data_IF_566562517442
#
_entry.id   IF_566562517442
#
_cell.length_a   1.000
_cell.length_b   1.000
_cell.length_c   1.000
_cell.angle_alpha   90.00
_cell.angle_beta   90.00
_cell.angle_gamma   90.00
#
_symmetry.space_group_name_H-M   'P 1'
#
loop_
_entity.id
_entity.type
_entity.pdbx_description
1 polymer ?
#
# COMPACT_ATOMS: atom_id res chain seq x y z
N UNK A 1 -9.79 -30.30 -20.18
CA UNK A 1 -8.62 -29.27 -20.22
C UNK A 1 -8.23 -28.28 -19.29
N UNK A 2 -9.04 -27.42 -18.50
CA UNK A 2 -8.81 -26.87 -17.02
C UNK A 2 -8.88 -28.12 -15.83
N UNK A 3 -9.58 -29.10 -16.33
CA UNK A 3 -9.55 -29.96 -15.23
C UNK A 3 -8.60 -30.69 -14.69
N UNK A 4 -7.53 -30.73 -15.79
CA UNK A 4 -6.48 -31.63 -15.97
C UNK A 4 -5.40 -30.41 -15.88
N UNK A 5 -4.40 -30.41 -14.64
CA UNK A 5 -2.96 -29.97 -14.75
C UNK A 5 -3.01 -28.10 -14.58
N UNK A 6 -4.59 -27.47 -14.45
CA UNK A 6 -5.18 -26.28 -14.57
C UNK A 6 -5.08 -26.04 -16.15
N UNK A 7 -5.31 -26.44 -17.09
CA UNK A 7 -5.11 -26.48 -18.60
C UNK A 7 -3.65 -26.07 -18.72
N UNK A 8 -2.85 -25.70 -17.96
CA UNK A 8 -0.94 -25.70 -18.20
C UNK A 8 -0.93 -24.07 -17.36
N UNK A 9 -2.32 -23.88 -16.72
CA UNK A 9 -2.00 -22.39 -16.67
C UNK A 9 -0.81 -22.39 -15.14
N UNK A 10 0.15 -21.54 -14.53
CA UNK A 10 0.87 -22.17 -13.77
C UNK A 10 -0.17 -21.20 -12.12
N UNK A 11 0.83 -21.98 -11.16
CA UNK A 11 -0.32 -21.95 -9.50
C UNK A 11 -0.77 -20.96 -8.90
N UNK A 12 -0.18 -19.17 -9.91
CA UNK A 12 -0.75 -18.29 -9.17
C UNK A 12 -1.98 -17.60 -10.39
N UNK A 13 -2.70 -18.67 -11.30
CA UNK A 13 -3.30 -18.52 -12.74
C UNK A 13 -4.22 -19.27 -12.40
N UNK A 14 -5.78 -18.39 -12.77
CA UNK A 14 -7.02 -19.00 -12.80
C UNK A 14 -6.95 -19.84 -14.30
N UNK A 15 -7.94 -21.12 -14.66
CA UNK A 15 -7.87 -21.75 -16.08
C UNK A 15 -9.47 -21.55 -16.35
N UNK A 16 -9.73 -20.53 -17.37
CA UNK A 16 -11.21 -21.02 -17.97
C UNK A 16 -10.82 -21.05 -19.84
N UNK A 17 -11.72 -21.21 -20.02
CA UNK A 17 -12.11 -21.06 -21.66
C UNK A 17 -12.65 -19.63 -22.56
N UNK A 18 -11.72 -19.40 -23.28
CA UNK A 18 -12.62 -18.72 -24.01
C UNK A 18 -13.79 -19.04 -24.85
N UNK A 19 -15.18 -18.09 -24.63
CA UNK A 19 -16.42 -18.43 -24.96
C UNK A 19 -16.65 -18.37 -26.20
N UNK A 20 -15.98 -18.26 -27.23
CA UNK A 20 -15.94 -18.40 -28.61
C UNK A 20 -15.09 -19.09 -29.35
N UNK A 21 -13.87 -19.23 -28.80
CA UNK A 21 -12.90 -20.27 -29.27
C UNK A 21 -12.55 -21.91 -28.65
N UNK A 22 -13.27 -21.43 -27.11
CA UNK A 22 -13.11 -22.82 -26.25
C UNK A 22 -11.50 -22.67 -25.84
N UNK A 23 -10.98 -22.09 -26.48
CA UNK A 23 -9.16 -21.79 -26.47
C UNK A 23 -8.97 -21.58 -24.82
N UNK A 24 -8.06 -22.56 -24.61
CA UNK A 24 -7.45 -22.36 -22.64
C UNK A 24 -7.19 -21.16 -22.54
N UNK A 25 -7.57 -20.38 -21.68
CA UNK A 25 -7.13 -18.70 -20.92
C UNK A 25 -6.57 -18.93 -19.41
N UNK A 26 -5.43 -18.74 -19.78
CA UNK A 26 -5.22 -18.76 -18.31
C UNK A 26 -5.04 -16.60 -17.69
N UNK A 27 -5.99 -17.04 -16.52
CA UNK A 27 -5.72 -15.67 -15.98
C UNK A 27 -5.08 -15.76 -14.92
N UNK A 28 -4.17 -14.21 -14.21
CA UNK A 28 -3.52 -14.07 -12.87
C UNK A 28 -4.22 -14.09 -11.72
N UNK A 29 -4.48 -14.61 -10.87
CA UNK A 29 -5.08 -14.16 -9.63
C UNK A 29 -5.11 -12.76 -8.94
N UNK A 30 -5.75 -12.27 -8.31
CA UNK A 30 -5.71 -11.51 -7.64
C UNK A 30 -4.61 -11.40 -7.09
N UNK A 31 -4.09 -10.31 -6.82
CA UNK A 31 -2.54 -9.53 -6.53
C UNK A 31 -1.29 -10.23 -7.12
N UNK A 32 -1.89 -10.53 -8.56
CA UNK A 32 -0.61 -11.45 -9.65
C UNK A 32 -0.70 -10.50 -10.65
N UNK A 33 0.48 -10.20 -11.23
CA UNK A 33 0.26 -9.42 -12.81
C UNK A 33 0.82 -10.40 -13.24
N UNK A 34 0.71 -10.57 -14.81
CA UNK A 34 0.81 -10.95 -16.29
C UNK A 34 2.28 -10.35 -16.60
N UNK A 35 2.66 -11.33 -16.52
CA UNK A 35 4.63 -11.20 -16.71
C UNK A 35 4.73 -11.94 -17.96
N UNK A 36 5.54 -11.59 -19.31
CA UNK A 36 6.18 -12.39 -20.34
C UNK A 36 7.54 -13.12 -19.47
N UNK A 37 7.77 -14.42 -19.81
CA UNK A 37 8.72 -14.82 -19.55
C UNK A 37 9.34 -16.41 -20.25
N UNK A 38 10.37 -16.34 -20.41
CA UNK A 38 11.03 -17.49 -21.51
C UNK A 38 9.68 -18.03 -22.60
N UNK A 39 9.29 -16.90 -23.20
CA UNK A 39 8.05 -17.79 -24.19
C UNK A 39 6.69 -17.88 -23.69
N UNK A 40 6.41 -17.56 -21.93
CA UNK A 40 5.18 -17.74 -21.73
C UNK A 40 4.86 -17.14 -20.60
N UNK A 41 3.33 -17.30 -20.53
CA UNK A 41 2.68 -16.30 -19.41
C UNK A 41 2.91 -16.48 -17.95
N UNK A 42 3.45 -15.57 -17.24
CA UNK A 42 3.81 -15.94 -15.94
C UNK A 42 2.84 -15.21 -15.11
N UNK A 43 2.60 -15.61 -13.89
CA UNK A 43 1.78 -14.78 -13.20
C UNK A 43 2.12 -14.54 -11.74
N UNK A 44 3.22 -13.67 -11.23
CA UNK A 44 4.12 -12.97 -10.67
C UNK A 44 3.35 -12.02 -9.68
N UNK A 45 4.17 -12.15 -8.41
CA UNK A 45 3.20 -11.27 -7.31
C UNK A 45 3.26 -10.25 -7.39
N UNK A 46 2.18 -9.02 -7.59
CA UNK A 46 2.15 -7.88 -8.17
C UNK A 46 3.24 -6.90 -7.28
N UNK A 47 3.24 -6.89 -5.73
CA UNK A 47 3.90 -6.23 -4.98
C UNK A 47 5.70 -6.36 -5.25
N UNK A 48 6.12 -7.40 -5.95
CA UNK A 48 7.67 -8.18 -6.06
C UNK A 48 7.92 -6.62 -7.77
N UNK A 49 6.92 -6.08 -8.19
CA UNK A 49 6.50 -5.91 -9.45
C UNK A 49 6.43 -4.45 -9.17
N UNK A 50 7.24 -3.06 -9.51
CA UNK A 50 7.11 -1.58 -9.62
C UNK A 50 6.28 -1.54 -8.08
N UNK A 51 6.60 -2.42 -6.68
CA UNK A 51 5.95 -2.14 -5.86
C UNK A 51 4.53 -2.27 -5.49
N UNK A 52 3.72 -2.94 -6.73
CA UNK A 52 2.60 -2.98 -6.90
C UNK A 52 1.83 -2.21 -7.30
N UNK A 53 2.41 -0.81 -7.68
CA UNK A 53 1.99 0.38 -8.06
C UNK A 53 1.71 1.16 -6.54
N UNK A 54 2.07 0.96 -5.51
CA UNK A 54 2.42 1.55 -4.15
C UNK A 54 3.22 2.71 -3.98
N UNK A 55 3.58 3.96 -3.65
CA UNK A 55 4.05 5.01 -3.71
C UNK A 55 5.55 4.51 -2.97
N UNK A 56 6.63 5.65 -3.26
CA UNK A 56 7.53 4.66 -2.48
C UNK A 56 7.66 5.10 -0.91
N UNK A 57 7.08 5.72 -0.45
CA UNK A 57 6.72 5.46 1.02
C UNK A 57 5.85 4.94 1.67
N UNK A 58 5.16 3.55 0.86
CA UNK A 58 4.14 2.22 0.60
C UNK A 58 5.01 1.37 1.14
N UNK A 59 4.21 0.91 2.10
CA UNK A 59 5.14 -0.72 1.78
C UNK A 59 3.61 -1.40 0.92
N UNK A 60 4.32 -2.69 0.41
CA UNK A 60 2.88 -3.05 -0.83
C UNK A 60 2.26 -4.25 0.00
N UNK A 61 1.12 -4.89 0.16
CA UNK A 61 0.80 -6.40 0.90
C UNK A 61 -0.75 -6.77 0.15
N UNK A 62 -1.13 -7.60 0.48
CA UNK A 62 -2.27 -8.39 -0.08
C UNK A 62 -3.61 -8.32 0.81
N UNK A 63 -4.41 -7.65 0.46
CA UNK A 63 -5.91 -7.71 1.33
C UNK A 63 -6.16 -9.30 1.77
N UNK A 64 -6.41 -9.30 2.84
CA UNK A 64 -6.59 -10.80 3.48
C UNK A 64 -8.10 -11.35 2.41
N UNK A 65 -8.72 -10.99 2.10
CA UNK A 65 -9.85 -11.41 1.63
C UNK A 65 -10.17 -11.46 0.10
N UNK A 66 -9.51 -10.41 -0.39
CA UNK A 66 -9.81 -10.19 -2.12
C UNK A 66 -8.57 -11.09 -2.55
N UNK A 67 -7.32 -11.13 -1.85
CA UNK A 67 -5.74 -11.12 -2.42
C UNK A 67 -5.64 -9.89 -2.94
N UNK A 68 -6.17 -8.40 -3.49
CA UNK A 68 -5.83 -7.63 -3.85
C UNK A 68 -4.45 -6.84 -3.17
N UNK A 69 -3.86 -6.23 -3.85
CA UNK A 69 -2.97 -5.19 -3.61
C UNK A 69 -3.51 -4.02 -2.99
N UNK A 70 -2.67 -4.04 -1.65
CA UNK A 70 -2.95 -2.99 -0.79
C UNK A 70 -1.45 -2.33 -0.43
N UNK A 71 -1.77 -0.71 -0.71
CA UNK A 71 -0.48 0.30 -0.16
C UNK A 71 -1.37 0.45 0.92
N UNK A 72 0.17 0.40 2.35
CA UNK A 72 -0.19 1.04 3.40
C UNK A 72 0.93 2.01 3.44
N UNK A 73 1.09 3.39 3.76
CA UNK A 73 1.89 4.58 4.37
C UNK A 73 2.77 3.82 5.51
N UNK A 74 4.46 3.73 5.30
CA UNK A 74 5.59 3.43 6.48
C UNK A 74 5.00 4.59 7.39
N UNK A 75 5.51 4.31 8.55
CA UNK A 75 5.59 4.81 9.88
C UNK A 75 5.84 6.47 9.46
N UNK A 76 5.24 7.47 10.00
CA UNK A 76 5.38 8.50 9.74
C UNK A 76 5.01 9.58 8.06
N UNK A 77 4.46 8.75 7.36
CA UNK A 77 3.64 9.09 6.60
C UNK A 77 2.21 9.16 6.42
N UNK A 78 1.54 10.11 6.15
CA UNK A 78 0.05 9.67 6.00
C UNK A 78 -0.12 10.15 4.77
N UNK A 79 -1.40 8.98 4.28
CA UNK A 79 -2.13 8.70 2.89
C UNK A 79 -2.95 10.19 2.57
N UNK A 80 -2.47 10.42 1.48
CA UNK A 80 -3.53 11.41 1.06
C UNK A 80 -3.65 10.69 -0.34
N UNK A 81 -5.18 11.54 -1.05
CA UNK A 81 -5.47 11.08 -2.32
C UNK A 81 -5.16 12.08 -3.39
N UNK A 82 -4.46 11.87 -4.12
CA UNK A 82 -3.81 12.92 -4.86
C UNK A 82 -4.00 12.21 -6.95
N UNK A 83 -4.40 12.84 -8.13
CA UNK A 83 -4.86 12.97 -8.76
C UNK A 83 -5.55 11.15 -8.96
N UNK A 84 -6.60 10.68 -8.13
CA UNK A 84 -7.15 9.21 -7.91
C UNK A 84 -6.19 7.99 -7.49
N UNK A 85 -4.92 8.51 -6.91
CA UNK A 85 -4.23 7.33 -6.48
C UNK A 85 -3.88 7.34 -5.39
N UNK A 86 -3.27 6.36 -4.25
CA UNK A 86 -2.79 7.02 -2.73
C UNK A 86 -1.69 7.07 -3.41
N UNK A 87 -1.00 8.27 -2.64
CA UNK A 87 -0.13 9.20 -2.22
C UNK A 87 0.44 8.82 -0.96
N UNK A 88 1.85 8.45 -0.03
CA UNK A 88 2.27 8.75 1.15
C UNK A 88 3.35 9.67 1.30
N UNK A 89 2.64 11.25 1.99
CA UNK A 89 3.40 12.01 2.28
C UNK A 89 4.17 12.52 3.45
N UNK A 90 5.62 12.50 3.98
CA UNK A 90 5.52 12.87 5.04
C UNK A 90 4.26 13.73 5.88
N UNK A 91 4.25 12.96 7.21
CA UNK A 91 3.07 13.79 7.80
C UNK A 91 3.21 15.11 8.87
N UNK A 92 4.71 15.50 8.82
CA UNK A 92 4.81 16.37 9.29
C UNK A 92 4.69 17.65 8.28
N UNK A 93 4.83 17.07 7.15
CA UNK A 93 4.09 18.62 5.74
C UNK A 93 2.82 18.47 5.57
N UNK A 94 1.88 17.49 6.49
CA UNK A 94 0.42 17.36 6.38
C UNK A 94 0.08 18.28 7.53
N UNK A 95 -0.28 19.60 7.91
CA UNK A 95 -0.91 20.36 9.10
C UNK A 95 -0.17 20.18 10.32
N UNK A 96 1.04 20.21 9.70
CA UNK A 96 2.10 20.01 11.30
C UNK A 96 2.22 18.90 11.83
N UNK A 97 1.58 17.68 11.22
CA UNK A 97 1.47 16.38 11.60
C UNK A 97 0.52 16.41 12.41
N UNK A 98 -0.59 17.62 12.92
CA UNK A 98 -1.10 17.49 13.90
C UNK A 98 -0.56 18.37 15.48
N UNK A 99 0.70 18.69 15.16
CA UNK A 99 1.21 19.43 16.02
C UNK A 99 0.21 20.63 16.34
N UNK A 100 0.49 21.59 17.07
CA UNK A 100 0.18 22.79 17.87
C UNK A 100 1.11 23.96 17.00
N UNK A 101 0.28 24.89 16.60
CA UNK A 101 1.19 25.99 15.89
C UNK A 101 2.57 26.77 16.40
N UNK A 102 2.65 26.52 17.42
CA UNK A 102 3.73 26.53 18.16
C UNK A 102 5.08 25.61 18.94
N UNK A 103 4.68 24.52 18.19
CA UNK A 103 5.54 23.29 18.03
C UNK A 103 5.65 22.83 16.80
N UNK A 104 7.21 22.43 16.99
CA UNK A 104 8.08 21.47 15.89
C UNK A 104 7.60 20.48 15.35
N UNK A 105 7.19 20.04 14.50
CA UNK A 105 6.50 18.64 14.07
C UNK A 105 8.25 17.60 13.67
N UNK A 106 8.88 16.87 14.15
CA UNK A 106 9.63 15.82 13.67
C UNK A 106 8.78 14.25 14.11
N UNK A 107 10.35 13.28 13.39
CA UNK A 107 9.90 11.86 13.84
C UNK A 107 10.64 11.37 14.89
N UNK A 108 10.07 10.54 15.51
CA UNK A 108 10.90 9.76 16.86
C UNK A 108 11.59 8.93 15.67
N UNK A 109 13.26 9.02 16.27
CA UNK A 109 14.27 8.26 15.39
C UNK A 109 14.22 6.50 15.40
N UNK A 110 13.48 5.70 16.02
CA UNK A 110 13.29 4.36 16.67
C UNK A 110 11.71 4.11 15.57
N UNK A 111 10.66 4.53 16.03
CA UNK A 111 9.50 4.42 15.74
C UNK A 111 9.14 4.99 14.34
N UNK A 112 9.84 6.16 13.71
CA UNK A 112 9.36 7.23 12.91
C UNK A 112 8.06 7.58 13.30
N UNK A 113 7.34 7.79 14.37
CA UNK A 113 5.98 8.23 15.01
C UNK A 113 6.32 9.63 14.68
N UNK A 114 5.44 10.38 14.75
CA UNK A 114 5.03 12.15 14.54
C UNK A 114 5.68 12.35 16.04
N UNK A 115 6.61 12.95 16.28
CA UNK A 115 6.75 14.20 17.79
C UNK A 115 6.37 15.68 17.84
N UNK A 116 6.20 15.80 18.53
CA UNK A 116 5.76 17.79 18.36
C UNK A 116 6.72 17.99 19.88
N UNK A 117 7.46 19.16 19.35
CA UNK A 117 8.50 19.54 20.32
C UNK A 117 8.33 20.91 20.34
N UNK A 118 8.03 21.54 21.34
CA UNK A 118 7.65 23.42 21.70
C UNK A 118 8.81 23.90 21.35
N UNK A 119 8.58 24.90 20.58
CA UNK A 119 9.49 25.93 20.46
C UNK A 119 10.30 26.85 21.21
N UNK A 120 11.64 26.92 21.19
CA UNK A 120 11.85 27.42 22.69
C UNK A 120 10.81 28.97 22.88
N UNK A 121 10.84 28.95 24.69
CA UNK A 121 10.00 30.39 25.07
C UNK A 121 8.51 30.10 24.97
N UNK A 122 7.93 28.75 24.65
CA UNK A 122 6.38 28.76 24.78
C UNK A 122 5.84 27.71 25.69
N UNK A 123 6.69 27.09 26.73
CA UNK A 123 6.54 26.36 27.94
C UNK A 123 5.27 26.87 28.80
N UNK A 124 3.83 26.59 28.61
CA UNK A 124 3.06 26.59 29.77
C UNK A 124 1.60 26.04 29.60
N UNK A 125 1.13 25.80 27.83
CA UNK A 125 0.00 24.99 28.16
C UNK A 125 0.03 23.97 27.41
N UNK A 126 -0.63 22.67 27.87
CA UNK A 126 -0.88 21.71 27.76
C UNK A 126 -0.64 21.16 26.04
N UNK A 127 0.15 20.59 25.75
CA UNK A 127 0.31 19.39 24.45
C UNK A 127 0.06 17.84 25.63
N UNK A 128 -1.54 17.53 25.43
CA UNK A 128 -1.77 16.04 26.20
C UNK A 128 -0.51 15.98 24.64
N UNK A 129 -0.20 14.70 24.61
CA UNK A 129 0.19 14.05 23.69
C UNK A 129 -0.59 13.49 22.96
N UNK A 130 -1.27 14.01 21.77
CA UNK A 130 -2.43 14.19 20.93
C UNK A 130 -2.55 11.77 21.06
N UNK A 131 -2.73 11.57 21.64
CA UNK A 131 -3.06 9.98 21.59
C UNK A 131 -3.90 9.91 20.31
N UNK A 132 -3.58 9.21 19.68
CA UNK A 132 -3.94 8.67 17.83
C UNK A 132 -5.38 8.95 18.27
N UNK A 133 -6.34 9.80 17.78
CA UNK A 133 -7.40 10.03 17.69
C UNK A 133 -7.72 8.97 16.60
N UNK A 134 -8.43 7.97 17.17
CA UNK A 134 -9.15 6.62 16.33
C UNK A 134 -10.16 6.94 14.94
N UNK A 135 -9.53 6.72 13.83
CA UNK A 135 -10.10 6.72 12.79
C UNK A 135 -11.86 6.38 12.96
N UNK A 136 -12.36 6.78 13.54
CA UNK A 136 -14.37 6.53 13.38
C UNK A 136 -14.63 5.71 12.03
N UNK A 137 -15.24 4.79 12.05
CA UNK A 137 -15.83 3.64 10.80
C UNK A 137 -16.61 4.72 10.25
#
# INVERSE_FOLDING_TARGET
SCTINNGGCGRNADCSHDRWTSAVKCTCKAGYTKIWFAGNVVCRDSCTINNGGCGRNADCSHDRWTSAVKCACKAGHTKIWFAGNVVCRDSCTINNGGCDRNSDCSHDPWTFAVKCTWKRGHANTGCTESKKGTVPN
#
